data_IF_135433846792
#
_entry.id   IF_135433846792
#
_cell.length_a   1.000
_cell.length_b   1.000
_cell.length_c   1.000
_cell.angle_alpha   90.00
_cell.angle_beta   90.00
_cell.angle_gamma   90.00
#
_symmetry.space_group_name_H-M   'P 1'
#
loop_
_entity.id
_entity.type
_entity.pdbx_description
1 polymer ?
#
# COMPACT_ATOMS: atom_id res chain seq x y z
N UNK A 1 64.65 53.07 -47.94
CA UNK A 1 64.53 51.44 -46.97
C UNK A 1 63.30 50.68 -46.71
N UNK A 2 62.23 50.02 -47.19
CA UNK A 2 63.10 49.05 -47.25
C UNK A 2 62.31 48.61 -45.55
N UNK A 3 60.95 48.15 -45.25
CA UNK A 3 60.34 46.81 -45.22
C UNK A 3 58.71 46.90 -45.43
N UNK A 4 58.08 46.10 -46.55
CA UNK A 4 56.60 45.74 -45.90
C UNK A 4 56.67 44.67 -45.69
N UNK A 5 55.37 43.52 -45.21
CA UNK A 5 55.06 42.47 -45.01
C UNK A 5 54.19 41.95 -43.69
N UNK A 6 53.07 41.56 -43.35
CA UNK A 6 52.03 41.08 -42.59
C UNK A 6 52.41 39.73 -41.94
N UNK A 7 52.05 39.60 -40.89
CA UNK A 7 51.30 37.79 -40.56
C UNK A 7 50.40 37.93 -39.97
N UNK A 8 48.91 37.50 -40.41
CA UNK A 8 47.92 36.77 -39.04
C UNK A 8 48.43 35.81 -38.50
N UNK A 9 48.28 36.41 -36.92
CA UNK A 9 48.10 34.96 -36.70
C UNK A 9 46.67 34.37 -35.46
N UNK A 10 45.80 34.19 -36.19
CA UNK A 10 44.44 33.48 -35.75
C UNK A 10 44.93 32.23 -34.62
N UNK A 11 44.87 32.70 -33.40
CA UNK A 11 44.50 31.63 -32.45
C UNK A 11 43.13 32.24 -31.26
N UNK A 12 42.02 31.23 -31.34
CA UNK A 12 41.76 29.96 -31.45
C UNK A 12 41.99 29.23 -29.66
N UNK A 13 40.78 29.08 -29.17
CA UNK A 13 40.64 28.38 -27.92
C UNK A 13 41.01 28.28 -26.71
N UNK A 14 40.15 28.62 -26.00
CA UNK A 14 39.90 28.11 -24.18
C UNK A 14 38.80 28.50 -23.86
N UNK A 15 37.45 28.07 -24.67
CA UNK A 15 36.30 28.43 -23.55
C UNK A 15 36.50 26.98 -22.80
N UNK A 16 36.56 27.12 -21.37
CA UNK A 16 36.90 26.07 -21.02
C UNK A 16 35.26 25.88 -19.97
N UNK A 17 34.69 25.17 -20.87
CA UNK A 17 33.53 24.55 -20.46
C UNK A 17 33.12 23.62 -18.97
N UNK A 18 32.75 24.59 -18.25
CA UNK A 18 32.68 24.16 -16.76
C UNK A 18 31.92 23.09 -16.61
N UNK A 19 32.00 21.71 -16.83
CA UNK A 19 31.63 20.48 -16.81
C UNK A 19 31.55 20.13 -15.00
N UNK A 20 30.79 21.06 -15.05
CA UNK A 20 29.89 20.27 -13.71
C UNK A 20 29.56 19.14 -13.64
N UNK A 21 30.06 18.07 -12.96
CA UNK A 21 29.54 16.50 -12.67
C UNK A 21 27.93 16.92 -12.26
N UNK A 22 26.89 16.83 -13.18
CA UNK A 22 25.65 17.03 -12.63
C UNK A 22 25.77 15.66 -11.21
N UNK A 23 25.62 15.71 -10.31
CA UNK A 23 25.24 15.01 -9.35
C UNK A 23 23.91 13.97 -9.13
N UNK A 24 23.92 12.69 -9.89
CA UNK A 24 22.53 12.26 -10.29
C UNK A 24 21.85 12.29 -8.50
N UNK A 25 20.94 12.83 -8.55
CA UNK A 25 20.02 13.28 -7.22
C UNK A 25 19.67 11.72 -7.05
N UNK A 26 20.06 10.82 -5.74
CA UNK A 26 19.35 9.50 -5.74
C UNK A 26 18.52 10.32 -4.85
N UNK A 27 17.03 9.69 -5.48
CA UNK A 27 15.79 9.67 -5.30
C UNK A 27 15.53 8.42 -3.91
N UNK A 28 14.87 8.56 -3.06
CA UNK A 28 14.37 7.73 -2.03
C UNK A 28 12.49 7.46 -2.61
N UNK A 29 12.46 6.20 -2.45
CA UNK A 29 11.11 5.40 -3.19
C UNK A 29 10.86 5.52 -1.88
N UNK A 30 9.32 6.10 -1.91
CA UNK A 30 8.43 5.85 -0.76
C UNK A 30 7.25 4.55 -1.17
N UNK A 31 6.78 3.40 -0.99
CA UNK A 31 5.62 2.84 -1.07
C UNK A 31 5.34 1.74 0.13
N UNK A 32 4.03 1.09 -0.36
CA UNK A 32 3.05 0.48 0.26
C UNK A 32 3.36 -1.23 -0.14
N UNK A 33 3.65 -1.85 0.94
CA UNK A 33 3.44 -3.55 1.05
C UNK A 33 2.62 -3.90 1.81
N UNK A 34 1.78 -4.70 0.96
CA UNK A 34 1.28 -5.03 -0.36
C UNK A 34 1.01 -3.94 -0.53
N UNK A 35 1.19 -3.53 -2.11
CA UNK A 35 0.87 -2.17 -3.12
C UNK A 35 -1.17 -2.22 -3.11
N UNK A 36 -1.37 -3.52 -3.34
CA UNK A 36 -2.33 -3.43 -3.45
C UNK A 36 -3.13 -4.94 -2.77
N UNK A 37 -4.13 -4.85 -2.09
CA UNK A 37 -4.80 -5.92 -1.40
C UNK A 37 -6.81 -5.13 -1.22
N UNK A 38 -7.15 -6.79 -0.91
CA UNK A 38 -8.79 -6.96 -0.67
C UNK A 38 -8.93 -7.55 0.46
N UNK A 39 -9.72 -7.30 1.98
CA UNK A 39 -9.91 -7.89 2.51
C UNK A 39 -11.52 -7.64 2.66
N UNK A 40 -12.44 -8.62 3.35
CA UNK A 40 -13.91 -8.70 3.77
C UNK A 40 -14.17 -7.40 4.70
N UNK A 41 -15.25 -7.45 4.52
CA UNK A 41 -16.00 -5.95 5.84
C UNK A 41 -15.78 -6.38 6.99
N UNK A 42 -15.29 -5.57 8.16
CA UNK A 42 -14.87 -6.11 9.31
C UNK A 42 -13.86 -6.60 9.78
N UNK A 43 -12.61 -7.04 8.79
CA UNK A 43 -11.35 -7.44 8.56
C UNK A 43 -10.53 -6.53 8.59
N UNK A 44 -9.83 -6.49 9.42
CA UNK A 44 -8.41 -5.32 9.31
C UNK A 44 -7.69 -5.54 7.97
N UNK A 45 -7.29 -4.52 7.54
CA UNK A 45 -6.42 -4.54 6.95
C UNK A 45 -4.98 -3.83 7.18
N UNK A 46 -3.76 -4.47 7.00
CA UNK A 46 -2.25 -4.42 7.56
C UNK A 46 -1.88 -3.53 6.08
N UNK A 47 -1.24 -2.87 5.98
CA UNK A 47 -0.26 -2.29 5.26
C UNK A 47 1.56 -1.76 6.05
N UNK A 48 2.23 -2.15 4.89
CA UNK A 48 3.88 -1.81 5.13
C UNK A 48 3.73 -0.31 4.67
N UNK A 49 4.76 0.02 5.56
CA UNK A 49 5.46 1.66 4.61
C UNK A 49 6.76 1.34 4.53
N UNK A 50 7.41 1.60 3.40
CA UNK A 50 8.67 1.58 3.10
C UNK A 50 9.66 2.18 2.22
N UNK A 51 11.07 2.32 2.75
CA UNK A 51 11.58 2.91 1.82
C UNK A 51 12.27 2.53 0.88
N UNK A 52 12.90 2.97 -0.40
CA UNK A 52 13.83 2.02 -1.12
C UNK A 52 15.13 3.29 -1.40
N UNK A 53 15.91 2.64 -2.24
CA UNK A 53 17.27 3.79 -2.87
C UNK A 53 18.10 4.49 -2.04
N UNK A 54 18.14 3.92 -0.80
CA UNK A 54 19.20 4.20 0.53
C UNK A 54 20.57 3.57 -0.04
N UNK A 55 21.89 4.33 0.20
CA UNK A 55 22.90 3.65 0.14
C UNK A 55 23.98 3.74 1.11
N UNK A 56 23.38 3.18 2.13
CA UNK A 56 24.40 3.82 3.44
C UNK A 56 25.79 3.10 3.29
N UNK A 57 26.65 3.95 3.07
CA UNK A 57 28.72 3.81 2.58
C UNK A 57 29.16 4.04 3.32
N UNK A 58 29.13 3.70 4.55
CA UNK A 58 29.83 4.03 6.06
C UNK A 58 31.33 4.07 5.75
N UNK A 59 32.19 4.99 6.16
CA UNK A 59 32.10 6.24 6.75
C UNK A 59 31.91 6.77 5.79
N UNK A 60 31.23 7.82 6.37
CA UNK A 60 31.05 8.99 5.32
C UNK A 60 30.10 9.07 4.01
N UNK A 61 28.96 8.74 4.27
CA UNK A 61 28.01 8.70 2.99
C UNK A 61 26.51 9.71 3.59
N UNK A 62 26.08 10.88 2.58
CA UNK A 62 24.97 11.49 3.03
C UNK A 62 23.72 10.51 2.69
N UNK A 63 23.96 9.13 1.90
CA UNK A 63 23.01 8.85 1.66
C UNK A 63 21.99 7.77 2.54
N UNK A 64 22.18 7.86 3.47
CA UNK A 64 21.34 7.20 4.80
C UNK A 64 19.62 8.49 5.19
N UNK A 65 18.89 7.47 5.34
CA UNK A 65 17.53 8.58 5.62
C UNK A 65 18.43 9.14 7.13
N UNK A 66 18.19 10.24 7.95
CA UNK A 66 17.79 10.43 9.30
C UNK A 66 16.29 11.04 9.58
N UNK A 67 15.58 11.25 9.01
CA UNK A 67 14.18 11.83 9.13
C UNK A 67 13.28 11.99 8.13
N UNK A 68 12.38 11.49 8.45
CA UNK A 68 10.68 11.68 7.59
C UNK A 68 9.59 12.45 8.13
N UNK A 69 8.44 13.33 7.15
CA UNK A 69 7.55 13.81 7.62
C UNK A 69 6.67 13.80 6.33
N UNK A 70 5.43 13.14 6.23
CA UNK A 70 4.55 13.03 5.37
C UNK A 70 2.88 12.86 5.56
N UNK A 71 2.01 13.22 4.75
CA UNK A 71 0.69 12.18 5.10
C UNK A 71 0.69 11.33 3.90
N UNK A 72 0.01 10.75 4.85
CA UNK A 72 -0.64 9.30 4.19
C UNK A 72 -2.27 9.26 3.84
N UNK A 73 -2.86 10.09 3.13
CA UNK A 73 -4.25 9.99 2.50
C UNK A 73 -5.14 8.69 2.03
N UNK A 74 -6.36 8.58 2.40
CA UNK A 74 -7.18 7.15 2.88
C UNK A 74 -8.56 7.86 2.42
N UNK A 75 -9.41 7.09 1.82
CA UNK A 75 -10.68 7.28 1.79
C UNK A 75 -11.42 6.84 3.34
N UNK A 76 -12.17 7.92 4.38
CA UNK A 76 -12.58 7.61 5.07
C UNK A 76 -14.33 6.89 5.55
N UNK A 77 -14.46 6.88 4.15
CA UNK A 77 -15.34 6.13 4.17
C UNK A 77 -15.55 5.10 3.94
N UNK A 78 -14.44 4.42 3.36
CA UNK A 78 -14.09 3.06 3.13
C UNK A 78 -12.96 2.43 4.29
N UNK A 79 -12.07 2.83 5.02
CA UNK A 79 -11.45 2.45 6.05
C UNK A 79 -11.39 3.24 6.74
N UNK A 80 -11.10 3.15 8.19
CA UNK A 80 -10.39 4.17 9.53
C UNK A 80 -9.18 3.92 9.81
N UNK A 81 -8.46 4.70 9.94
CA UNK A 81 -7.75 4.41 10.66
C UNK A 81 -7.18 3.66 12.16
N UNK A 82 -6.41 2.81 12.89
CA UNK A 82 -6.54 2.14 13.59
C UNK A 82 -5.29 2.38 14.78
N UNK A 83 -4.36 2.08 14.04
CA UNK A 83 -3.06 2.20 14.60
C UNK A 83 -1.67 1.90 13.73
N UNK A 84 -0.67 2.79 14.33
CA UNK A 84 0.46 2.47 13.86
C UNK A 84 1.51 1.83 14.39
N UNK A 85 2.65 1.05 14.00
CA UNK A 85 3.53 0.09 15.00
C UNK A 85 5.12 0.73 14.00
N UNK A 86 5.79 1.55 14.91
CA UNK A 86 6.93 1.87 14.33
C UNK A 86 8.19 0.42 13.94
N UNK A 87 8.56 0.45 12.95
CA UNK A 87 9.86 -0.49 13.07
C UNK A 87 11.13 -0.46 13.29
N UNK A 88 11.19 0.63 13.95
CA UNK A 88 12.19 1.43 14.53
C UNK A 88 13.80 1.42 13.49
N UNK A 89 13.35 1.70 12.67
CA UNK A 89 14.55 1.78 11.13
C UNK A 89 15.31 2.75 11.37
N UNK A 90 14.94 4.08 12.07
CA UNK A 90 15.92 4.82 12.15
C UNK A 90 16.87 4.81 13.71
N UNK A 91 16.56 3.87 14.23
CA UNK A 91 17.70 3.11 15.56
C UNK A 91 17.16 3.93 16.90
N UNK A 92 18.05 5.09 17.34
CA UNK A 92 17.56 5.52 18.79
C UNK A 92 17.13 6.84 18.33
N UNK A 93 15.64 6.62 18.71
CA UNK A 93 14.89 8.04 18.34
C UNK A 93 13.41 8.49 19.25
N UNK A 94 13.03 9.46 19.35
CA UNK A 94 12.10 9.73 20.27
C UNK A 94 10.05 8.55 20.25
N UNK A 95 10.54 8.07 18.63
CA UNK A 95 9.23 7.21 18.56
C UNK A 95 8.96 7.93 17.08
N UNK A 96 7.96 6.92 16.50
CA UNK A 96 6.84 7.21 15.42
C UNK A 96 5.55 8.25 16.18
N UNK A 97 5.85 9.55 15.39
CA UNK A 97 5.12 10.35 15.54
C UNK A 97 4.07 9.92 14.66
N UNK A 98 2.86 10.35 15.32
CA UNK A 98 1.22 10.02 14.30
C UNK A 98 0.48 10.87 14.52
N UNK A 99 -0.50 11.57 13.70
CA UNK A 99 -1.57 12.50 14.10
C UNK A 99 -2.55 12.19 12.95
N UNK A 100 -3.95 11.80 13.50
CA UNK A 100 -5.13 11.46 12.81
C UNK A 100 -6.12 12.44 13.21
N UNK A 101 -5.90 13.12 13.53
CA UNK A 101 -6.66 14.34 14.02
C UNK A 101 -7.79 14.57 12.88
N UNK A 102 -7.17 14.95 11.94
CA UNK A 102 -8.26 14.69 9.81
C UNK A 102 -8.62 13.36 9.96
N UNK A 103 -9.95 12.73 9.71
CA UNK A 103 -10.11 11.85 9.07
C UNK A 103 -9.53 11.87 7.61
N UNK A 104 -9.26 10.81 7.13
CA UNK A 104 -8.91 10.51 5.85
C UNK A 104 -7.41 10.99 5.26
N UNK A 105 -6.98 11.51 6.23
CA UNK A 105 -5.35 12.03 6.56
C UNK A 105 -4.74 11.54 7.48
N UNK A 106 -3.12 10.85 7.49
CA UNK A 106 -2.61 10.68 8.84
C UNK A 106 -1.08 11.21 8.58
N UNK A 107 -0.94 12.31 9.80
CA UNK A 107 0.47 12.92 9.49
C UNK A 107 1.51 12.31 10.52
N UNK A 108 2.49 11.64 9.46
CA UNK A 108 3.20 10.86 9.84
C UNK A 108 4.73 11.17 10.06
N UNK A 109 5.90 10.96 11.41
CA UNK A 109 6.80 11.61 11.14
C UNK A 109 7.93 11.24 11.95
N UNK A 110 9.29 10.86 11.63
CA UNK A 110 10.34 10.54 12.92
C UNK A 110 11.76 10.90 12.23
N UNK A 111 12.23 11.17 13.29
CA UNK A 111 13.60 11.64 13.09
C UNK A 111 14.69 10.65 14.15
N UNK A 112 16.06 10.34 13.83
CA UNK A 112 17.29 9.56 14.62
C UNK A 112 18.20 10.65 15.15
N UNK A 113 18.06 10.28 16.77
CA UNK A 113 19.50 11.07 17.66
C UNK A 113 20.41 9.94 17.15
N UNK A 114 20.55 9.06 16.42
CA UNK A 114 21.84 8.46 16.32
C UNK A 114 23.12 9.82 16.13
N UNK A 115 24.16 9.08 16.10
CA UNK A 115 25.42 10.03 15.20
C UNK A 115 25.20 9.25 13.89
N UNK A 116 25.91 10.24 12.31
CA UNK A 116 25.37 9.99 11.54
C UNK A 116 25.95 8.31 10.77
N UNK A 117 27.34 8.16 11.23
CA UNK A 117 28.07 6.97 11.00
C UNK A 117 27.65 5.55 11.78
N UNK A 118 26.75 5.62 12.86
CA UNK A 118 25.94 4.66 13.21
C UNK A 118 24.67 4.45 13.01
N UNK A 119 24.20 5.59 12.33
CA UNK A 119 22.85 5.27 11.44
C UNK A 119 22.97 4.80 10.44
N UNK A 120 24.48 5.03 9.75
CA UNK A 120 24.07 4.45 8.61
C UNK A 120 24.57 2.78 8.56
N UNK A 121 25.54 2.85 9.40
CA UNK A 121 25.56 1.14 10.28
C UNK A 121 24.33 0.60 10.08
N UNK A 122 23.12 1.01 10.56
CA UNK A 122 22.03 0.13 11.23
C UNK A 122 20.93 0.37 9.92
N UNK A 123 21.09 0.75 8.47
CA UNK A 123 20.23 0.69 7.48
C UNK A 123 20.81 0.16 6.10
N UNK A 124 19.57 -0.45 5.56
CA UNK A 124 19.89 -0.97 4.08
C UNK A 124 19.32 -0.20 2.79
N UNK A 125 19.61 -0.60 1.59
CA UNK A 125 18.69 -0.06 0.57
C UNK A 125 17.54 0.07 0.19
N UNK A 126 16.86 -1.01 1.01
CA UNK A 126 15.10 -1.01 1.45
C UNK A 126 14.91 -1.45 2.92
N UNK A 127 14.23 -0.66 3.60
CA UNK A 127 13.38 -0.94 4.96
C UNK A 127 12.26 -0.59 5.20
N UNK A 128 11.77 -1.15 5.93
CA UNK A 128 9.90 -0.80 6.60
C UNK A 128 10.41 0.29 7.38
N UNK A 129 9.59 1.14 7.54
CA UNK A 129 9.20 2.32 8.39
C UNK A 129 8.49 1.80 9.39
N UNK A 130 7.39 1.94 9.18
CA UNK A 130 6.03 1.36 10.05
C UNK A 130 5.22 0.53 9.41
N UNK A 131 4.37 0.14 10.41
CA UNK A 131 3.63 -0.82 9.97
C UNK A 131 2.29 -0.03 10.28
N UNK A 132 1.23 0.03 9.48
CA UNK A 132 -0.34 0.66 9.66
C UNK A 132 -1.49 -0.22 9.49
N UNK A 133 -2.58 -0.22 10.71
CA UNK A 133 -3.78 -1.08 10.43
C UNK A 133 -5.14 -0.24 10.12
N UNK A 134 -5.94 -0.62 9.35
CA UNK A 134 -7.17 -0.03 8.98
C UNK A 134 -8.15 -1.06 9.19
N UNK A 135 -9.32 0.01 10.08
CA UNK A 135 -10.41 -1.20 10.25
C UNK A 135 -11.51 -1.09 8.57
N UNK A 136 -11.64 -1.77 8.78
CA UNK A 136 -12.75 -1.67 6.84
C UNK A 136 -14.46 -1.56 7.83
N UNK A 137 -14.55 -0.23 6.75
CA UNK A 137 -15.65 0.35 7.68
C UNK A 137 -16.87 0.14 6.11
N UNK A 138 -16.85 0.01 5.06
CA UNK A 138 -17.58 -0.52 4.03
C UNK A 138 -17.37 -0.70 2.73
N UNK A 139 -17.57 -1.30 2.09
CA UNK A 139 -17.51 -2.30 0.42
C UNK A 139 -16.98 -0.81 -0.12
N UNK A 140 -15.83 -0.86 -1.17
CA UNK A 140 -15.19 -0.28 -1.62
C UNK A 140 -14.01 -0.14 -1.75
N UNK A 141 -12.98 0.82 -2.60
CA UNK A 141 -11.81 0.88 -2.91
C UNK A 141 -11.25 2.26 -2.22
N UNK A 142 -10.68 1.94 -0.97
CA UNK A 142 -9.68 3.73 -0.92
C UNK A 142 -8.60 3.46 -1.49
N UNK A 143 -7.78 4.48 -2.26
CA UNK A 143 -6.42 4.62 -2.67
C UNK A 143 -5.62 4.90 -1.33
N UNK A 144 -4.09 4.87 -1.25
CA UNK A 144 -3.31 4.92 -0.49
C UNK A 144 -2.66 5.45 -1.01
N UNK A 145 -2.19 7.42 -0.80
CA UNK A 145 -1.49 8.08 -1.38
C UNK A 145 -0.41 8.93 -0.32
N UNK A 146 0.88 8.88 -1.00
CA UNK A 146 1.54 9.68 0.11
C UNK A 146 1.65 11.40 -0.78
N UNK A 147 1.23 12.69 1.18
CA UNK A 147 1.22 14.01 0.23
C UNK A 147 2.30 14.46 0.99
N UNK A 148 2.72 15.71 1.12
CA UNK A 148 3.37 17.06 2.00
C UNK A 148 4.75 16.22 2.35
N UNK A 149 5.34 15.23 1.28
CA UNK A 149 7.09 14.78 1.72
C UNK A 149 7.75 15.56 1.94
N UNK A 150 8.59 15.70 3.20
CA UNK A 150 9.96 15.90 3.65
C UNK A 150 10.69 15.08 3.68
N UNK A 151 11.39 14.77 3.68
CA UNK A 151 12.55 13.59 3.80
C UNK A 151 13.86 14.52 3.95
N UNK A 152 14.97 13.82 5.08
CA UNK A 152 15.93 14.22 5.12
C UNK A 152 17.13 13.04 5.33
N UNK A 153 18.07 13.38 5.41
CA UNK A 153 19.27 12.36 5.23
C UNK A 153 20.04 12.62 6.47
N UNK A 154 20.82 11.38 6.72
CA UNK A 154 21.51 11.50 8.77
C UNK A 154 22.64 12.68 8.65
N UNK A 155 22.53 13.45 7.24
CA UNK A 155 23.57 14.99 7.76
C UNK A 155 22.19 16.20 7.81
N UNK A 156 21.02 16.26 7.94
CA UNK A 156 19.68 16.63 7.58
C UNK A 156 19.63 17.36 6.29
N UNK A 157 20.57 16.66 5.55
CA UNK A 157 20.07 17.17 3.83
C UNK A 157 18.87 16.89 3.46
N UNK A 158 18.27 17.56 2.60
CA UNK A 158 16.97 17.50 1.83
C UNK A 158 16.77 16.43 0.80
N UNK A 159 15.83 15.33 0.99
CA UNK A 159 15.56 13.79 -0.19
C UNK A 159 14.81 14.39 -0.71
N UNK A 160 14.90 14.31 -2.31
CA UNK A 160 14.02 14.03 -3.21
C UNK A 160 12.94 12.78 -2.96
N UNK A 161 12.13 12.54 -3.13
CA UNK A 161 11.00 11.59 -2.54
C UNK A 161 10.38 11.14 -3.88
N UNK A 162 10.42 9.58 -4.68
CA UNK A 162 9.56 9.14 -5.67
C UNK A 162 8.48 8.34 -4.82
N UNK A 163 7.14 8.55 -4.89
CA UNK A 163 6.12 7.53 -4.15
C UNK A 163 4.92 6.99 -5.15
N UNK A 164 5.30 5.92 -4.58
CA UNK A 164 4.31 4.77 -4.98
C UNK A 164 2.90 4.25 -4.42
N UNK A 165 1.60 4.49 -5.07
CA UNK A 165 0.58 4.52 -4.87
C UNK A 165 0.08 3.42 -4.23
N UNK A 166 -0.70 3.14 -3.31
CA UNK A 166 -1.69 1.85 -2.71
C UNK A 166 -2.79 1.72 -2.73
N UNK A 167 -3.49 0.60 -2.51
CA UNK A 167 -4.73 0.16 -2.20
C UNK A 167 -5.62 -0.60 -1.83
N UNK A 168 -6.33 -0.18 -0.76
CA UNK A 168 -7.74 -1.29 0.57
C UNK A 168 -8.72 -1.70 -0.77
N UNK A 169 -9.16 -2.83 -0.97
CA UNK A 169 -10.29 -3.12 -1.17
C UNK A 169 -11.18 -4.02 -0.87
N UNK A 170 -12.02 -3.14 0.19
CA UNK A 170 -13.22 -3.91 1.39
C UNK A 170 -14.23 -4.50 0.25
N UNK A 171 -14.42 -5.86 0.31
CA UNK A 171 -15.82 -6.48 0.28
C UNK A 171 -16.87 -7.04 1.18
N UNK A 172 -17.52 -6.91 0.38
CA UNK A 172 -18.77 -7.63 1.39
C UNK A 172 -18.80 -8.98 1.55
N UNK A 173 -18.53 -9.27 2.70
CA UNK A 173 -18.55 -10.51 3.73
C UNK A 173 -19.39 -11.94 2.69
N UNK A 174 -18.66 -12.92 2.23
CA UNK A 174 -19.28 -13.88 1.26
C UNK A 174 -21.04 -14.20 2.33
N UNK A 175 -22.15 -13.84 2.08
CA UNK A 175 -23.10 -14.48 2.68
C UNK A 175 -23.10 -15.70 2.40
N UNK A 176 -23.32 -16.54 3.09
CA UNK A 176 -23.96 -17.97 2.92
C UNK A 176 -25.23 -17.26 2.43
N UNK A 177 -25.70 -18.44 1.25
CA UNK A 177 -26.60 -17.71 0.40
C UNK A 177 -27.71 -18.89 1.53
N UNK A 178 -28.69 -17.78 1.26
CA UNK A 178 -29.91 -18.28 2.21
C UNK A 178 -30.52 -19.66 2.02
N UNK A 179 -30.72 -20.81 2.95
CA UNK A 179 -31.04 -21.94 2.88
C UNK A 179 -32.16 -22.05 1.71
N UNK A 180 -33.10 -21.14 0.61
CA UNK A 180 -33.58 -21.38 -1.01
C UNK A 180 -32.63 -22.31 -1.67
N UNK A 181 -31.71 -22.88 -1.62
CA UNK A 181 -31.48 -23.90 -2.32
C UNK A 181 -32.01 -25.55 -1.75
N UNK A 182 -31.31 -25.36 -0.37
CA UNK A 182 -31.95 -26.39 0.29
C UNK A 182 -33.20 -26.42 0.71
N UNK A 183 -34.60 -25.32 0.40
CA UNK A 183 -35.57 -25.82 0.56
C UNK A 183 -36.01 -26.01 -0.31
N UNK A 184 -35.32 -25.31 -1.72
CA UNK A 184 -35.83 -25.71 -3.55
C UNK A 184 -35.39 -27.25 -3.25
N UNK A 185 -34.26 -27.73 -3.17
CA UNK A 185 -33.92 -29.06 -3.17
C UNK A 185 -35.15 -30.17 -2.20
N UNK A 186 -35.23 -29.81 -0.99
CA UNK A 186 -36.20 -30.27 -0.29
C UNK A 186 -37.93 -30.37 -0.91
N UNK A 187 -38.46 -29.19 -1.60
CA UNK A 187 -38.97 -28.88 -2.26
C UNK A 187 -39.73 -29.83 -3.39
N UNK A 188 -38.43 -30.27 -3.92
CA UNK A 188 -38.67 -30.75 -5.41
C UNK A 188 -38.33 -32.20 -4.93
N UNK A 189 -38.27 -32.88 -3.88
CA UNK A 189 -38.27 -34.26 -3.78
C UNK A 189 -39.33 -34.36 -2.61
N UNK A 190 -40.17 -33.52 -2.30
CA UNK A 190 -41.87 -33.69 -1.54
C UNK A 190 -42.69 -33.91 -3.37
N UNK A 191 -42.62 -32.88 -4.25
CA UNK A 191 -43.34 -32.97 -4.80
C UNK A 191 -42.99 -34.42 -6.07
N UNK A 192 -41.85 -34.81 -6.16
CA UNK A 192 -41.67 -36.13 -6.89
C UNK A 192 -42.36 -37.48 -5.97
N UNK A 193 -41.93 -37.72 -4.57
CA UNK A 193 -42.57 -38.21 -3.34
C UNK A 193 -43.88 -38.49 -3.37
N UNK A 194 -44.49 -36.88 -3.45
CA UNK A 194 -46.29 -37.04 -3.77
C UNK A 194 -46.68 -37.81 -4.86
N UNK A 195 -46.52 -37.83 -6.53
CA UNK A 195 -47.10 -38.16 -7.36
C UNK A 195 -47.26 -39.68 -7.54
N UNK A 196 -46.69 -40.58 -6.47
CA UNK A 196 -46.47 -42.09 -6.64
C UNK A 196 -47.86 -42.40 -5.67
N UNK A 197 -48.33 -41.84 -4.60
CA UNK A 197 -49.29 -42.08 -3.92
C UNK A 197 -50.35 -42.24 -4.20
N UNK A 198 -50.41 -40.95 -5.59
CA UNK A 198 -52.07 -40.92 -6.22
C UNK A 198 -52.44 -41.85 -7.02
N UNK A 199 -51.84 -42.96 -7.49
CA UNK A 199 -52.12 -43.74 -8.66
C UNK A 199 -52.14 -45.10 -7.74
N UNK A 200 -52.20 -45.47 -6.70
CA UNK A 200 -52.53 -46.58 -5.90
C UNK A 200 -53.40 -46.83 -5.17
N UNK A 201 -55.18 -45.93 -5.24
CA UNK A 201 -56.19 -45.99 -4.93
C UNK A 201 -57.35 -46.17 -5.64
N UNK A 202 -57.60 -47.53 -6.47
CA UNK A 202 -58.29 -47.66 -7.66
C UNK A 202 -59.54 -48.78 -6.48
N UNK A 203 -60.96 -48.60 -6.17
CA UNK A 203 -61.38 -49.13 -5.50
C UNK A 203 -61.49 -50.53 -6.06
N UNK A 204 -61.58 -51.94 -5.13
CA UNK A 204 -62.01 -53.19 -5.81
C UNK A 204 -63.88 -53.41 -5.50
N UNK A 205 -64.20 -53.36 -6.46
CA UNK A 205 -65.15 -53.93 -6.88
C UNK A 205 -65.29 -55.28 -6.61
N UNK A 206 -66.53 -55.09 -5.35
CA UNK A 206 -67.14 -56.60 -4.87
C UNK A 206 -67.91 -56.74 -5.20
N UNK A 207 -68.43 -57.57 -6.13
CA UNK A 207 -69.34 -58.25 -6.83
C UNK A 207 -70.65 -59.04 -6.43
N UNK A 208 -71.38 -58.61 -5.73
CA UNK A 208 -72.74 -58.65 -5.03
C UNK A 208 -73.69 -59.55 -6.17
N UNK A 209 -73.52 -60.98 -5.93
CA UNK A 209 -74.32 -62.39 -6.68
C UNK A 209 -76.06 -62.04 -6.14
N UNK A 210 -76.82 -61.58 -6.61
CA UNK A 210 -78.16 -61.93 -6.00
C UNK A 210 -79.01 -62.51 -6.85
N UNK A 211 -79.74 -63.18 -6.29
CA UNK A 211 -80.59 -64.39 -6.83
C UNK A 211 -81.88 -63.70 -6.80
N UNK A 212 -82.57 -64.83 -8.02
CA UNK A 212 -83.49 -64.41 -8.39
C UNK A 212 -84.50 -63.64 -8.93
#
# INVERSE_FOLDING_TARGET
MKRTFSMRAMTCGFVLALLLPSAAASAYTLGFAPSAQSVALNNPATVEVHIAGILPNPPASDDGLGAYDFEVVYDPAVIAFKQATDAFSLGFAIGLGVDDSQAGRLKVSDFSLELPDDLLALQSDAMLLFTLVFDSLAPGTSALLFENITLGDVLAGRRTAIATAGSITVRDAPMPEPGTLALLACAGLIALGGRGRYRRGAPRERHGEATT
#
